data_IF_417749750002
#
_entry.id   IF_417749750002
#
_cell.length_a   1.000
_cell.length_b   1.000
_cell.length_c   1.000
_cell.angle_alpha   90.00
_cell.angle_beta   90.00
_cell.angle_gamma   90.00
#
_symmetry.space_group_name_H-M   'P 1'
#
loop_
_entity.id
_entity.type
_entity.pdbx_description
1 polymer ?
#
# COMPACT_ATOMS: atom_id res chain seq x y z
N UNK A 1 8.48 -51.90 16.89
CA UNK A 1 8.38 -50.14 17.59
C UNK A 1 9.44 -49.56 17.51
N UNK A 2 10.59 -50.00 17.69
CA UNK A 2 12.22 -49.36 17.93
C UNK A 2 12.51 -48.77 15.74
N UNK A 3 11.86 -49.54 15.19
CA UNK A 3 12.33 -48.97 13.77
C UNK A 3 11.18 -48.09 13.49
N UNK A 4 10.34 -47.92 13.81
CA UNK A 4 9.36 -46.95 13.55
C UNK A 4 9.80 -45.39 13.96
N UNK A 5 10.80 -44.82 14.80
CA UNK A 5 11.19 -44.34 16.03
C UNK A 5 12.70 -44.08 14.53
N UNK A 6 13.61 -44.72 14.16
CA UNK A 6 14.16 -44.33 13.18
C UNK A 6 13.89 -43.78 11.74
N UNK A 7 12.83 -44.51 11.43
CA UNK A 7 12.25 -43.52 10.28
C UNK A 7 11.37 -42.36 10.09
N UNK A 8 11.32 -42.24 11.20
CA UNK A 8 10.60 -40.43 11.79
C UNK A 8 11.80 -39.79 11.98
N UNK A 9 12.98 -40.40 12.23
CA UNK A 9 14.38 -39.47 12.17
C UNK A 9 14.72 -38.78 10.83
N UNK A 10 14.41 -40.11 9.94
CA UNK A 10 15.56 -39.79 8.48
C UNK A 10 14.74 -38.89 7.86
N UNK A 11 12.95 -38.67 8.14
CA UNK A 11 12.24 -37.67 7.30
C UNK A 11 12.34 -36.26 7.91
N UNK A 12 12.71 -36.19 8.85
CA UNK A 12 13.11 -34.93 9.17
C UNK A 12 14.42 -34.37 8.60
N UNK A 13 15.34 -35.13 8.27
CA UNK A 13 16.38 -34.97 7.44
C UNK A 13 16.55 -34.15 5.74
N UNK A 14 15.20 -34.44 5.29
CA UNK A 14 14.58 -34.07 4.07
C UNK A 14 14.41 -33.03 3.85
N UNK A 15 13.41 -32.35 5.23
CA UNK A 15 12.37 -30.87 4.62
C UNK A 15 13.66 -29.82 4.46
N UNK A 16 13.76 -29.11 3.38
CA UNK A 16 14.16 -27.96 3.23
C UNK A 16 13.73 -27.29 4.09
N UNK A 17 14.61 -26.29 5.04
CA UNK A 17 14.28 -25.48 5.94
C UNK A 17 14.19 -24.41 4.99
N UNK A 18 13.17 -24.06 4.46
CA UNK A 18 13.06 -23.11 3.28
C UNK A 18 12.75 -21.70 4.40
N UNK A 19 13.92 -21.00 4.79
CA UNK A 19 13.67 -19.86 5.30
C UNK A 19 12.91 -18.93 4.77
N UNK A 20 12.18 -18.51 5.34
CA UNK A 20 11.69 -17.02 4.46
C UNK A 20 12.60 -15.70 4.52
N UNK A 21 12.88 -16.00 3.29
CA UNK A 21 13.81 -15.07 2.72
C UNK A 21 13.84 -13.72 3.51
N UNK A 22 15.58 -13.21 3.75
CA UNK A 22 15.46 -12.23 4.44
C UNK A 22 15.04 -10.59 3.82
N UNK A 23 14.64 -9.59 4.20
CA UNK A 23 14.87 -8.70 3.72
C UNK A 23 15.68 -7.49 4.08
N UNK A 24 16.47 -7.60 2.99
CA UNK A 24 17.79 -6.14 2.93
C UNK A 24 17.12 -4.80 2.31
N UNK A 25 17.51 -3.71 3.29
CA UNK A 25 17.25 -2.68 3.01
C UNK A 25 18.11 -2.34 1.17
N UNK A 26 16.89 -1.49 0.63
CA UNK A 26 17.52 -1.54 -0.74
C UNK A 26 17.76 0.30 -0.77
N UNK A 27 16.48 1.09 -0.50
CA UNK A 27 16.07 2.88 -0.86
C UNK A 27 14.86 2.70 -0.47
N UNK A 28 15.20 4.01 -0.06
CA UNK A 28 13.76 4.70 -0.03
C UNK A 28 13.40 5.65 -1.44
N UNK A 29 12.51 5.33 -1.91
CA UNK A 29 11.88 6.06 -3.06
C UNK A 29 10.65 6.72 -3.04
N UNK A 30 10.30 7.67 -3.91
CA UNK A 30 9.08 8.71 -3.95
C UNK A 30 8.65 7.71 -5.91
N UNK A 31 7.27 7.73 -5.40
CA UNK A 31 6.45 7.13 -6.32
C UNK A 31 5.69 8.44 -6.78
N UNK A 32 5.90 8.89 -8.15
CA UNK A 32 4.79 9.84 -8.62
C UNK A 32 4.23 9.69 -9.80
N UNK A 33 4.59 8.63 -10.25
CA UNK A 33 3.89 8.01 -11.39
C UNK A 33 3.51 6.64 -11.71
N UNK A 34 2.66 5.54 -12.37
CA UNK A 34 2.48 4.52 -12.61
C UNK A 34 3.71 3.94 -12.69
N UNK A 35 4.12 2.77 -11.62
CA UNK A 35 5.12 1.56 -11.30
C UNK A 35 4.88 0.68 -11.36
N UNK A 36 5.73 -0.24 -10.95
CA UNK A 36 5.69 -1.72 -10.41
C UNK A 36 6.60 -2.11 -9.82
N UNK A 37 6.26 -2.75 -8.54
CA UNK A 37 7.28 -3.34 -7.62
C UNK A 37 8.05 -4.51 -8.50
N UNK A 38 9.72 -4.47 -8.91
CA UNK A 38 10.10 -5.16 -9.51
C UNK A 38 10.47 -6.80 -8.81
N UNK A 39 10.55 -7.58 -9.56
CA UNK A 39 10.65 -8.91 -9.11
C UNK A 39 11.96 -9.13 -8.47
N UNK A 40 11.97 -10.31 -6.98
CA UNK A 40 12.73 -10.04 -5.96
C UNK A 40 12.98 -9.38 -5.11
N UNK A 41 11.95 -8.50 -5.72
CA UNK A 41 11.55 -6.87 -4.59
C UNK A 41 10.11 -7.09 -3.94
N UNK A 42 10.13 -6.24 -2.89
CA UNK A 42 8.96 -6.09 -1.83
C UNK A 42 9.33 -4.46 -1.78
N UNK A 43 7.76 -3.37 -1.70
CA UNK A 43 7.80 -2.38 -1.24
C UNK A 43 7.08 -2.24 0.19
N UNK A 44 7.46 -1.72 0.97
CA UNK A 44 6.62 -1.09 2.22
C UNK A 44 6.22 0.37 2.03
N UNK A 45 5.06 0.91 1.93
CA UNK A 45 4.55 2.44 2.01
C UNK A 45 4.44 2.88 3.26
N UNK A 46 5.25 4.13 3.41
CA UNK A 46 5.09 4.44 4.59
C UNK A 46 4.22 5.67 4.48
N UNK A 47 4.50 6.08 3.08
CA UNK A 47 3.42 7.71 3.55
C UNK A 47 2.90 8.03 2.14
N UNK A 48 1.54 8.96 2.13
CA UNK A 48 1.10 9.15 1.22
C UNK A 48 0.97 11.16 1.07
N UNK A 49 1.68 11.88 0.14
CA UNK A 49 1.61 13.44 0.44
C UNK A 49 0.86 13.54 -0.59
N UNK A 50 -0.32 14.24 -0.48
CA UNK A 50 -1.67 14.75 -1.20
C UNK A 50 -1.34 15.83 -1.95
N UNK A 51 -2.09 15.66 -2.97
CA UNK A 51 -1.65 17.17 -4.25
C UNK A 51 -2.98 17.60 -4.53
N UNK A 52 -3.32 17.45 -3.03
CA UNK A 52 -4.57 18.26 -3.44
C UNK A 52 -4.95 19.70 -3.10
N UNK A 53 -5.59 20.78 -4.48
CA UNK A 53 -4.95 21.94 -4.08
C UNK A 53 -6.05 22.51 -2.91
N UNK A 54 -5.86 23.06 -2.25
CA UNK A 54 -6.49 23.81 -0.77
C UNK A 54 -7.65 25.07 -1.00
N UNK A 55 -8.28 25.11 -2.26
CA UNK A 55 -8.67 26.22 -3.00
C UNK A 55 -9.87 25.66 -3.06
N UNK A 56 -11.29 25.57 -2.90
CA UNK A 56 -12.51 26.73 -2.95
C UNK A 56 -13.54 26.05 -1.67
N UNK A 57 -14.13 26.98 -1.28
CA UNK A 57 -15.36 27.11 -0.12
C UNK A 57 -16.43 27.20 -1.50
N UNK A 58 -16.88 25.45 -1.61
CA UNK A 58 -18.04 25.09 -2.37
C UNK A 58 -17.38 23.74 -3.38
N UNK A 59 -18.59 23.26 -2.95
CA UNK A 59 -18.37 21.48 -4.17
C UNK A 59 -18.18 21.88 -5.76
N UNK A 60 -17.16 21.60 -6.21
CA UNK A 60 -16.85 21.62 -7.58
C UNK A 60 -17.22 20.43 -8.14
N UNK A 61 -18.55 19.93 -8.78
CA UNK A 61 -18.22 18.50 -9.27
C UNK A 61 -17.77 18.84 -11.40
N UNK A 62 -16.35 18.78 -11.08
CA UNK A 62 -15.99 18.69 -12.51
C UNK A 62 -15.33 16.98 -12.57
N UNK A 63 -15.72 16.21 -13.81
CA UNK A 63 -15.25 14.89 -13.74
C UNK A 63 -13.92 14.80 -13.85
N UNK A 64 -13.45 13.87 -13.35
CA UNK A 64 -11.83 13.62 -12.93
C UNK A 64 -10.88 14.94 -12.40
N UNK A 65 -11.46 15.93 -11.98
CA UNK A 65 -10.20 16.74 -11.46
C UNK A 65 -10.02 16.06 -9.76
N UNK A 66 -9.01 16.92 -9.78
CA UNK A 66 -8.35 16.61 -7.99
C UNK A 66 -8.95 17.58 -7.33
N UNK A 67 -9.70 17.39 -6.23
CA UNK A 67 -10.13 18.79 -5.35
C UNK A 67 -10.83 18.01 -3.81
N UNK A 68 -10.70 18.47 -2.92
CA UNK A 68 -10.71 17.65 -1.58
C UNK A 68 -12.48 17.28 -1.74
N UNK A 69 -13.29 17.63 -2.15
CA UNK A 69 -15.03 17.34 -2.23
C UNK A 69 -14.85 15.51 -2.76
N UNK A 70 -13.95 15.07 -3.72
CA UNK A 70 -14.06 13.63 -4.53
C UNK A 70 -13.08 12.46 -3.19
N UNK A 71 -14.38 11.86 -3.42
CA UNK A 71 -14.07 10.48 -2.60
C UNK A 71 -12.46 9.77 -2.93
N UNK A 72 -11.91 10.00 -3.80
CA UNK A 72 -10.75 9.18 -4.67
C UNK A 72 -9.92 10.53 -4.62
N UNK A 73 -9.81 11.59 -3.94
CA UNK A 73 -8.80 12.48 -3.29
C UNK A 73 -7.91 11.80 -2.63
N UNK A 74 -8.16 11.40 -1.85
CA UNK A 74 -7.28 10.43 -0.62
C UNK A 74 -6.77 9.42 -0.87
N UNK A 75 -7.16 8.85 -2.08
CA UNK A 75 -6.92 7.35 -2.48
C UNK A 75 -5.39 7.77 -3.73
N UNK A 76 -4.45 6.56 -2.97
CA UNK A 76 -3.45 5.70 -4.04
C UNK A 76 -4.25 4.13 -4.40
N UNK A 77 -3.68 4.28 -5.36
CA UNK A 77 -3.99 3.08 -6.27
C UNK A 77 -2.95 1.97 -6.61
N UNK A 78 -3.20 1.13 -5.83
CA UNK A 78 -2.85 -0.53 -5.54
C UNK A 78 -3.65 -1.53 -6.43
N UNK A 79 -2.87 -2.21 -7.43
CA UNK A 79 -3.32 -3.08 -8.23
C UNK A 79 -4.55 -2.82 -9.16
N UNK A 80 -4.45 -1.78 -9.24
CA UNK A 80 -5.89 -0.90 -10.02
C UNK A 80 -6.68 -0.95 -9.21
N UNK A 81 -6.83 -0.87 -7.79
CA UNK A 81 -7.43 -0.52 -6.76
C UNK A 81 -7.58 0.91 -5.93
N UNK A 82 -8.81 1.75 -6.43
CA UNK A 82 -8.48 3.01 -5.68
C UNK A 82 -8.32 2.76 -4.24
N UNK A 83 -7.42 3.23 -3.62
CA UNK A 83 -7.30 2.45 -2.15
C UNK A 83 -7.09 3.86 -0.99
N UNK A 84 -7.66 3.91 -0.10
CA UNK A 84 -8.23 5.67 0.91
C UNK A 84 -6.80 5.61 1.75
N UNK A 85 -5.99 6.36 2.10
CA UNK A 85 -4.99 6.09 3.34
C UNK A 85 -5.25 7.22 4.00
N UNK A 86 -4.74 7.04 5.51
CA UNK A 86 -4.82 7.70 6.30
C UNK A 86 -6.35 8.97 7.06
N UNK A 87 -6.57 9.76 7.09
CA UNK A 87 -8.21 10.19 7.80
C UNK A 87 -8.66 10.71 6.71
N UNK A 88 -10.09 11.05 6.90
CA UNK A 88 -10.80 12.10 6.00
C UNK A 88 -12.28 12.54 7.11
N UNK A 89 -12.57 13.93 7.03
CA UNK A 89 -14.11 14.12 7.74
C UNK A 89 -14.56 14.42 6.27
N UNK A 90 -15.88 14.03 6.87
CA UNK A 90 -16.77 14.12 5.20
C UNK A 90 -18.17 14.83 6.31
N UNK A 91 -18.90 16.04 5.64
CA UNK A 91 -20.15 16.32 6.46
C UNK A 91 -21.07 15.55 5.69
N UNK A 92 -21.82 15.33 7.39
CA UNK A 92 -23.60 14.32 7.09
C UNK A 92 -24.31 15.27 6.38
N UNK A 93 -24.51 14.31 5.26
CA UNK A 93 -26.14 14.94 4.53
C UNK A 93 -26.65 15.35 5.16
N UNK A 94 -27.51 16.83 5.49
CA UNK A 94 -28.41 17.13 5.56
C UNK A 94 -28.67 17.98 6.90
N UNK A 95 -26.70 18.10 7.56
CA UNK A 95 -26.86 18.41 9.29
C UNK A 95 -25.78 19.24 9.31
N UNK A 96 -25.20 19.93 10.33
CA UNK A 96 -23.80 20.51 10.46
C UNK A 96 -23.20 19.20 11.30
N UNK A 97 -23.51 18.16 11.32
CA UNK A 97 -22.32 17.55 11.67
C UNK A 97 -21.64 16.84 10.76
N UNK A 98 -20.14 16.11 11.53
CA UNK A 98 -19.31 15.60 10.38
C UNK A 98 -18.69 14.20 10.97
N UNK A 99 -18.39 13.42 10.27
CA UNK A 99 -17.89 12.50 10.53
C UNK A 99 -16.27 11.91 10.23
N UNK A 100 -15.92 11.56 10.89
CA UNK A 100 -14.07 11.67 10.50
C UNK A 100 -14.14 9.96 10.16
N UNK A 101 -13.60 9.48 9.37
CA UNK A 101 -13.61 8.32 8.92
C UNK A 101 -11.67 7.74 8.62
N UNK A 102 -11.59 6.91 9.67
CA UNK A 102 -10.24 6.36 9.64
C UNK A 102 -10.15 5.76 8.06
N UNK A 103 -9.25 5.42 7.31
CA UNK A 103 -9.30 4.78 6.23
C UNK A 103 -7.82 3.78 6.18
N UNK A 104 -7.76 2.93 5.19
CA UNK A 104 -6.04 2.22 5.19
C UNK A 104 -4.85 3.08 6.29
N UNK A 105 -4.74 2.22 7.39
CA UNK A 105 -3.39 2.65 8.11
C UNK A 105 -2.28 2.30 7.66
N UNK A 106 -1.41 3.42 7.27
CA UNK A 106 -0.22 2.61 6.76
C UNK A 106 0.76 2.29 8.11
N UNK A 107 1.74 1.51 7.80
CA UNK A 107 2.54 0.96 6.78
C UNK A 107 1.90 -0.16 6.16
N UNK A 108 2.44 -0.16 4.77
CA UNK A 108 1.35 -1.26 4.05
C UNK A 108 2.12 -1.63 3.19
N UNK A 109 2.17 -3.39 2.93
CA UNK A 109 3.52 -3.89 2.07
C UNK A 109 3.07 -4.51 0.53
N UNK A 110 3.53 -4.05 -0.26
CA UNK A 110 3.27 -4.96 -1.69
C UNK A 110 3.95 -5.54 -2.21
N UNK A 111 3.71 -6.94 -2.25
CA UNK A 111 4.71 -8.05 -3.23
C UNK A 111 5.24 -7.20 -4.49
N UNK A 112 5.92 -8.38 -5.47
CA UNK A 112 6.29 -7.75 -6.92
C UNK A 112 5.35 -7.96 -7.96
N UNK A 113 5.26 -7.74 -8.41
CA UNK A 113 4.35 -7.44 -9.47
C UNK A 113 3.11 -6.66 -9.11
N UNK A 114 3.27 -6.32 -7.84
CA UNK A 114 1.78 -5.30 -7.50
C UNK A 114 2.11 -4.12 -8.37
N UNK A 115 0.96 -3.29 -8.55
CA UNK A 115 0.97 -1.80 -9.54
C UNK A 115 0.82 -0.71 -8.27
N UNK A 116 1.79 0.30 -8.25
CA UNK A 116 1.30 1.71 -7.44
C UNK A 116 1.55 2.86 -7.97
N UNK A 117 0.05 3.23 -8.13
CA UNK A 117 0.47 5.09 -8.66
C UNK A 117 -0.50 6.36 -7.59
N UNK A 118 -0.14 7.27 -7.48
CA UNK A 118 -0.61 8.43 -7.27
C UNK A 118 -2.10 8.56 -7.64
N UNK A 119 -2.63 7.53 -7.97
CA UNK A 119 -4.47 7.94 -8.31
C UNK A 119 -4.48 9.06 -9.68
N UNK A 120 -5.77 9.17 -9.05
CA UNK A 120 -6.25 10.04 -10.37
C UNK A 120 -5.49 11.47 -9.74
N UNK A 121 -4.96 11.74 -8.76
CA UNK A 121 -4.79 13.01 -7.79
C UNK A 121 -3.45 12.94 -8.18
N UNK A 122 -2.63 12.10 -8.79
CA UNK A 122 -1.17 12.44 -9.05
C UNK A 122 -0.47 12.63 -7.57
N UNK A 123 -1.02 11.87 -6.27
CA UNK A 123 -0.91 11.71 -4.68
C UNK A 123 1.00 11.36 -5.09
N UNK A 124 2.04 11.40 -4.18
CA UNK A 124 3.13 11.23 -4.63
C UNK A 124 2.97 10.07 -3.55
N UNK A 125 3.65 9.04 -3.26
CA UNK A 125 4.12 7.80 -2.30
C UNK A 125 5.51 7.69 -1.90
N UNK A 126 5.77 7.93 -0.75
CA UNK A 126 7.13 7.08 -0.20
C UNK A 126 6.97 5.71 0.35
N UNK A 127 7.88 4.94 -0.42
CA UNK A 127 8.34 4.04 -0.13
C UNK A 127 9.44 3.64 0.61
N UNK A 128 9.63 2.21 1.18
CA UNK A 128 11.30 1.63 1.21
C UNK A 128 10.92 0.15 0.55
N UNK A 129 11.93 0.34 -0.24
CA UNK A 129 12.12 -0.84 -1.22
C UNK A 129 13.34 -2.12 -0.24
N UNK A 130 12.74 -3.16 -0.57
CA UNK A 130 13.72 -4.24 0.19
C UNK A 130 14.04 -4.99 -1.01
N UNK A 131 15.52 -5.97 -0.39
CA UNK A 131 15.65 -6.87 -1.78
C UNK A 131 15.06 -8.10 -0.68
N UNK A 132 14.40 -9.53 -1.89
CA UNK A 132 13.89 -10.58 -0.88
C UNK A 132 15.55 -11.20 -1.12
N UNK A 133 16.36 -11.81 -0.37
CA UNK A 133 17.13 -12.61 -0.41
C UNK A 133 16.71 -14.38 0.01
N UNK A 134 16.98 -14.98 -0.35
CA UNK A 134 17.16 -16.34 -0.13
C UNK A 134 17.56 -17.22 1.24
#
# INVERSE_FOLDING_TARGET
>A
MKFLFLFSFFLLWFTPFFAQGNLQFNQVKLVSALETVPAGKVWKIESVIYNIPQTASGSQSTNGGCSVFYYESTAIEIAGTPTKVGQGTQAASYSSLSYTHSYTNLPIWIPAGTTLSGGVCLNKISVIEFNIIP
#
